data_IF_741667502179
#
_entry.id   IF_741667502179
#
_cell.length_a   1.000
_cell.length_b   1.000
_cell.length_c   1.000
_cell.angle_alpha   90.00
_cell.angle_beta   90.00
_cell.angle_gamma   90.00
#
_symmetry.space_group_name_H-M   'P 1'
#
loop_
_entity.id
_entity.type
_entity.pdbx_description
1 polymer ?
#
# COMPACT_ATOMS: atom_id res chain seq x y z
N UNK A 1 18.58 -10.46 -7.16
CA UNK A 1 18.28 -9.43 -6.22
C UNK A 1 19.56 -8.42 -5.19
N UNK A 2 20.16 -9.40 -4.58
CA UNK A 2 21.22 -8.37 -4.37
C UNK A 2 22.00 -7.81 -5.12
N UNK A 3 22.42 -7.82 -6.60
CA UNK A 3 23.10 -6.94 -7.43
C UNK A 3 22.23 -5.82 -7.51
N UNK A 4 21.27 -5.72 -7.72
CA UNK A 4 20.36 -4.88 -8.39
C UNK A 4 20.53 -4.06 -6.84
N UNK A 5 20.91 -4.44 -5.67
CA UNK A 5 20.57 -3.27 -4.20
C UNK A 5 21.59 -2.81 -3.97
N UNK A 6 22.84 -3.79 -4.07
CA UNK A 6 24.35 -2.87 -4.08
C UNK A 6 24.68 -2.16 -4.93
N UNK A 7 23.79 -1.99 -6.63
CA UNK A 7 23.87 -0.90 -7.62
C UNK A 7 23.10 0.45 -7.01
N UNK A 8 21.78 -0.26 -6.74
CA UNK A 8 21.04 1.24 -6.92
C UNK A 8 20.73 2.61 -5.60
N UNK A 9 21.33 1.63 -4.44
CA UNK A 9 21.57 2.30 -3.13
C UNK A 9 22.97 2.97 -3.42
N UNK A 10 23.95 2.86 -3.87
CA UNK A 10 25.32 3.32 -4.32
C UNK A 10 24.59 4.62 -5.39
N UNK A 11 24.27 4.56 -6.30
CA UNK A 11 23.84 5.59 -6.95
C UNK A 11 22.52 6.27 -6.89
N UNK A 12 21.68 6.12 -5.94
CA UNK A 12 20.85 7.30 -5.47
C UNK A 12 21.22 8.28 -4.06
N UNK A 13 22.23 7.63 -3.72
CA UNK A 13 23.19 9.00 -2.37
C UNK A 13 24.13 9.87 -3.76
N UNK A 14 24.68 9.11 -4.91
CA UNK A 14 25.61 9.48 -5.53
C UNK A 14 25.02 10.80 -6.80
N UNK A 15 23.44 10.50 -6.93
CA UNK A 15 22.85 11.24 -7.59
C UNK A 15 22.38 12.56 -7.28
N UNK A 16 22.11 13.96 -7.63
CA UNK A 16 21.79 14.74 -7.54
C UNK A 16 20.17 14.67 -6.38
N UNK A 17 19.72 15.50 -5.35
CA UNK A 17 18.30 15.21 -4.95
C UNK A 17 17.73 15.77 -5.84
N UNK A 18 16.16 15.37 -5.87
CA UNK A 18 15.16 16.28 -6.83
C UNK A 18 14.77 17.57 -6.33
N UNK A 19 14.47 18.15 -7.23
CA UNK A 19 13.72 19.95 -6.99
C UNK A 19 12.78 19.63 -5.44
N UNK A 20 13.04 20.66 -4.44
CA UNK A 20 12.29 20.86 -3.47
C UNK A 20 10.87 20.87 -4.36
N UNK A 21 10.34 21.83 -5.32
CA UNK A 21 8.89 22.15 -5.57
C UNK A 21 8.55 20.76 -6.02
N UNK A 22 9.03 19.96 -6.98
CA UNK A 22 8.39 19.16 -7.20
C UNK A 22 8.27 17.40 -6.58
N UNK A 23 9.15 17.78 -5.15
CA UNK A 23 9.08 16.67 -4.09
C UNK A 23 7.58 17.40 -3.04
N UNK A 24 7.47 18.96 -3.26
CA UNK A 24 6.41 19.46 -2.34
C UNK A 24 5.11 19.49 -2.84
N UNK A 25 4.68 19.13 -4.13
CA UNK A 25 3.96 19.17 -4.98
C UNK A 25 3.57 17.25 -4.92
N UNK A 26 4.39 16.16 -5.07
CA UNK A 26 4.23 14.91 -4.93
C UNK A 26 3.68 15.24 -3.61
N UNK A 27 4.00 15.71 -2.22
CA UNK A 27 4.05 15.77 -1.23
C UNK A 27 2.44 15.34 -0.87
N UNK A 28 1.85 17.13 -1.35
CA UNK A 28 0.65 17.44 -1.27
C UNK A 28 -0.40 16.72 -2.42
N UNK A 29 -0.54 15.76 -3.32
CA UNK A 29 -1.21 14.99 -3.87
C UNK A 29 -1.01 13.17 -3.03
N UNK A 30 -0.12 13.07 -3.03
CA UNK A 30 -0.02 11.56 -2.45
C UNK A 30 -0.07 11.64 -0.67
N UNK A 31 0.51 12.17 -0.05
CA UNK A 31 0.26 12.50 1.16
C UNK A 31 1.19 11.07 2.16
N UNK A 32 2.09 10.96 1.69
CA UNK A 32 3.34 9.35 1.61
C UNK A 32 2.99 9.60 3.15
N UNK A 33 2.80 7.83 4.05
CA UNK A 33 3.52 7.43 5.51
C UNK A 33 4.85 7.46 5.33
N UNK A 34 5.31 7.78 6.40
CA UNK A 34 7.04 7.40 6.45
C UNK A 34 7.96 8.58 7.07
N UNK A 35 8.90 8.69 6.45
CA UNK A 35 10.24 9.40 7.15
C UNK A 35 10.19 11.02 6.17
N UNK A 36 9.46 11.48 5.96
CA UNK A 36 9.05 12.84 4.63
C UNK A 36 9.30 14.40 6.22
N UNK A 37 9.76 14.24 6.58
CA UNK A 37 10.39 15.25 7.77
C UNK A 37 10.43 16.34 7.16
N UNK A 38 11.16 16.84 6.38
CA UNK A 38 11.95 17.92 5.95
C UNK A 38 10.40 18.40 5.14
N UNK A 39 10.24 17.31 4.26
CA UNK A 39 9.13 18.03 2.81
C UNK A 39 7.82 18.42 3.49
N UNK A 40 7.53 17.24 4.55
CA UNK A 40 5.69 17.33 5.45
C UNK A 40 6.07 19.04 6.20
N UNK A 41 7.14 19.05 6.86
CA UNK A 41 7.15 20.63 7.60
C UNK A 41 7.08 21.92 6.54
N UNK A 42 7.44 21.71 5.17
CA UNK A 42 7.43 22.79 4.11
C UNK A 42 5.97 23.01 3.69
N UNK A 43 5.43 21.70 3.70
CA UNK A 43 3.78 21.74 3.07
C UNK A 43 2.86 22.05 3.63
N UNK A 44 3.02 22.31 4.63
CA UNK A 44 2.11 22.71 6.17
C UNK A 44 0.86 21.65 6.34
N UNK A 45 0.24 20.98 5.43
CA UNK A 45 -0.81 19.85 5.49
C UNK A 45 -0.83 19.39 6.92
N UNK A 46 -2.28 19.59 7.28
CA UNK A 46 -2.57 18.89 8.22
C UNK A 46 -2.13 17.25 8.82
N UNK A 47 -2.25 16.82 9.91
CA UNK A 47 -1.76 15.52 9.86
C UNK A 47 -1.95 14.57 8.60
N UNK A 48 -0.55 14.19 8.24
CA UNK A 48 -0.91 13.16 7.74
C UNK A 48 -1.71 11.74 7.98
N UNK A 49 -2.64 11.08 7.48
CA UNK A 49 -3.49 10.02 7.75
C UNK A 49 -2.45 8.78 8.78
N UNK A 50 -2.67 8.58 10.55
CA UNK A 50 -2.07 8.10 10.74
C UNK A 50 -1.51 6.48 10.31
N UNK A 51 -0.59 6.32 10.36
CA UNK A 51 0.43 5.01 9.71
C UNK A 51 -0.53 3.49 9.59
N UNK A 52 -1.50 3.98 10.63
CA UNK A 52 -1.94 2.55 11.64
C UNK A 52 -3.43 2.40 10.32
N UNK A 53 -4.19 3.37 9.79
CA UNK A 53 -5.61 3.42 8.84
C UNK A 53 -5.25 3.01 7.45
N UNK A 54 -3.29 3.62 7.31
CA UNK A 54 -3.23 2.74 6.16
C UNK A 54 -2.54 1.58 6.27
N UNK A 55 -1.87 0.88 7.18
CA UNK A 55 -1.11 -0.03 7.32
C UNK A 55 -2.52 -1.42 7.13
N UNK A 56 -3.62 -0.83 7.89
CA UNK A 56 -4.89 -1.74 7.81
C UNK A 56 -5.80 -1.89 6.34
N UNK A 57 -5.47 -0.86 5.58
CA UNK A 57 -5.98 -0.61 4.42
C UNK A 57 -5.45 -1.67 3.55
N UNK A 58 -3.82 -1.74 3.56
CA UNK A 58 -2.99 -2.40 2.47
C UNK A 58 -2.87 -3.80 3.30
N UNK A 59 -2.94 -4.13 4.60
CA UNK A 59 -2.76 -5.84 4.82
C UNK A 59 -4.36 -6.42 4.36
N UNK A 60 -5.57 -5.49 4.43
CA UNK A 60 -6.99 -5.62 4.08
C UNK A 60 -6.62 -6.30 2.88
N UNK A 61 -6.19 -4.76 1.62
CA UNK A 61 -6.09 -5.27 0.09
C UNK A 61 -5.42 -6.77 -0.24
N UNK A 62 -4.07 -6.98 0.82
CA UNK A 62 -3.30 -8.27 -0.02
C UNK A 62 -4.42 -9.51 0.67
N UNK A 63 -5.06 -9.26 2.14
CA UNK A 63 -5.50 -10.51 2.19
C UNK A 63 -7.15 -10.62 0.94
N UNK A 64 -7.61 -9.36 0.36
CA UNK A 64 -8.54 -9.28 -0.52
C UNK A 64 -8.11 -10.46 -1.45
N UNK A 65 -7.01 -9.57 -2.10
CA UNK A 65 -6.78 -10.56 -3.02
C UNK A 65 -6.13 -11.71 -3.20
N UNK A 66 -5.51 -12.46 -2.00
CA UNK A 66 -4.96 -14.05 -2.32
C UNK A 66 -6.47 -14.43 -1.68
N UNK A 67 -7.40 -13.43 -0.81
CA UNK A 67 -8.59 -14.66 -0.39
C UNK A 67 -9.23 -15.39 -1.16
N UNK A 68 -9.77 -14.04 -2.66
CA UNK A 68 -9.80 -14.20 -3.94
C UNK A 68 -9.21 -15.02 -5.08
N UNK A 69 -7.95 -14.98 -5.21
CA UNK A 69 -7.51 -16.19 -6.01
C UNK A 69 -7.34 -17.66 -5.65
N UNK A 70 -7.16 -17.64 -4.03
CA UNK A 70 -7.53 -18.98 -3.54
C UNK A 70 -8.66 -19.77 -3.61
N UNK A 71 -9.14 -18.94 -2.77
CA UNK A 71 -10.70 -19.09 -2.93
C UNK A 71 -11.15 -19.53 -4.84
N UNK A 72 -11.55 -18.30 -5.47
CA UNK A 72 -11.50 -18.79 -6.63
C UNK A 72 -10.70 -20.23 -7.43
N UNK A 73 -9.56 -20.51 -6.83
CA UNK A 73 -8.65 -21.69 -7.10
C UNK A 73 -9.19 -22.63 -6.84
N UNK A 74 -9.81 -22.49 -5.15
CA UNK A 74 -10.63 -23.76 -4.61
C UNK A 74 -11.99 -24.60 -5.32
N UNK A 75 -12.88 -23.35 -5.63
CA UNK A 75 -14.04 -23.53 -6.07
C UNK A 75 -13.72 -24.85 -7.56
N UNK A 76 -12.92 -23.90 -8.13
CA UNK A 76 -12.27 -24.93 -9.74
C UNK A 76 -12.04 -25.74 -9.62
N UNK A 77 -11.06 -26.26 -8.76
CA UNK A 77 -10.37 -27.48 -8.19
C UNK A 77 -11.09 -28.34 -7.44
N UNK A 78 -12.34 -28.51 -7.30
CA UNK A 78 -13.61 -29.57 -6.84
C UNK A 78 -13.46 -29.10 -5.08
N UNK A 79 -13.21 -28.25 -4.46
CA UNK A 79 -13.37 -27.90 -3.13
C UNK A 79 -14.40 -26.67 -2.70
N UNK A 80 -15.16 -27.01 -3.06
CA UNK A 80 -15.65 -25.88 -3.57
C UNK A 80 -16.78 -24.95 -1.85
N UNK A 81 -16.53 -26.04 -0.84
CA UNK A 81 -17.06 -25.18 0.63
C UNK A 81 -15.86 -24.20 0.49
N UNK A 82 -14.79 -24.40 1.09
CA UNK A 82 -13.51 -23.87 1.33
C UNK A 82 -13.43 -23.23 0.47
N UNK A 83 -13.25 -23.22 -1.08
CA UNK A 83 -13.50 -21.78 -2.29
C UNK A 83 -14.50 -21.15 -1.74
N UNK A 84 -15.65 -21.12 -1.19
CA UNK A 84 -16.85 -20.16 -0.88
C UNK A 84 -16.84 -19.58 0.27
N UNK A 85 -15.90 -20.39 1.31
CA UNK A 85 -15.87 -19.36 2.77
C UNK A 85 -14.51 -18.34 2.37
N UNK A 86 -13.26 -19.28 1.62
CA UNK A 86 -12.30 -17.82 0.66
C UNK A 86 -12.96 -16.47 0.09
N UNK A 87 -13.36 -17.12 -0.86
CA UNK A 87 -14.29 -16.22 -1.52
C UNK A 87 -14.94 -14.73 0.11
N UNK A 88 -15.73 -15.49 0.65
CA UNK A 88 -16.63 -14.79 1.50
C UNK A 88 -15.68 -13.77 2.59
N UNK A 89 -14.73 -14.37 2.99
CA UNK A 89 -13.44 -14.11 4.08
C UNK A 89 -13.08 -12.49 3.19
N UNK A 90 -12.73 -13.17 1.69
CA UNK A 90 -12.51 -12.24 0.64
C UNK A 90 -13.04 -10.86 0.21
N UNK A 91 -14.31 -10.89 0.24
CA UNK A 91 -15.84 -9.79 -0.35
C UNK A 91 -15.35 -8.66 1.30
N UNK A 92 -15.17 -9.40 3.18
CA UNK A 92 -15.07 -9.32 3.95
C UNK A 92 -13.88 -8.12 3.92
N UNK A 93 -13.22 -8.68 3.49
CA UNK A 93 -11.65 -8.11 3.10
C UNK A 93 -11.48 -6.96 2.63
N UNK A 94 -12.31 -7.00 1.04
CA UNK A 94 -12.64 -5.67 0.24
C UNK A 94 -13.62 -4.80 0.81
N UNK A 95 -14.68 -4.86 1.55
CA UNK A 95 -15.03 -4.22 2.14
C UNK A 95 -14.55 -2.97 3.06
N UNK A 96 -13.93 -3.82 4.07
CA UNK A 96 -13.12 -3.43 4.66
C UNK A 96 -12.04 -2.22 4.32
N UNK A 97 -11.38 -2.72 3.44
CA UNK A 97 -10.32 -2.19 2.62
C UNK A 97 -11.13 -0.42 1.97
N UNK A 98 -11.96 -0.64 1.34
CA UNK A 98 -13.06 0.21 0.70
C UNK A 98 -13.21 1.05 1.63
N UNK A 99 -13.95 0.52 2.99
CA UNK A 99 -14.47 1.28 3.93
C UNK A 99 -12.97 2.43 4.39
N UNK A 100 -11.85 1.71 4.15
CA UNK A 100 -10.78 2.30 5.00
C UNK A 100 -10.11 3.99 3.60
N UNK A 101 -10.20 3.03 2.45
CA UNK A 101 -9.94 4.40 1.13
C UNK A 101 -11.30 5.24 1.50
N UNK A 102 -12.18 5.23 1.70
CA UNK A 102 -13.55 6.50 1.68
C UNK A 102 -13.10 7.53 2.96
N UNK A 103 -12.62 7.02 4.04
CA UNK A 103 -12.34 7.73 5.46
C UNK A 103 -11.27 8.72 4.96
#
# INVERSE_FOLDING_TARGET
MGVSTAVWVPVTFLTPPTEPAVLDAFYRQVRPVGAWGPVRRRCESGAAEGSLPVLAAWLSGIAFVYLLLFGLGKVLLGAPVVGVLLLAGGAACGVLAYRFMLR
#
